data_IF_583275586069
#
_entry.id   IF_583275586069
#
_cell.length_a   1.000
_cell.length_b   1.000
_cell.length_c   1.000
_cell.angle_alpha   90.00
_cell.angle_beta   90.00
_cell.angle_gamma   90.00
#
_symmetry.space_group_name_H-M   'P 1'
#
loop_
_entity.id
_entity.type
_entity.pdbx_description
1 polymer ?
#
# COMPACT_ATOMS: atom_id res chain seq x y z
N UNK A 1 -4.33 -15.54 -18.36
CA UNK A 1 -5.11 -16.00 -17.51
C UNK A 1 -5.25 -15.44 -16.13
N UNK A 2 -6.24 -15.04 -15.75
CA UNK A 2 -6.09 -14.30 -14.08
C UNK A 2 -6.49 -14.74 -13.31
N UNK A 3 -4.66 -15.10 -12.88
CA UNK A 3 -4.52 -15.54 -11.12
C UNK A 3 -4.91 -14.77 -10.55
N UNK A 4 -5.52 -15.28 -8.97
CA UNK A 4 -5.94 -14.55 -8.03
C UNK A 4 -4.50 -13.92 -7.45
N UNK A 5 -4.47 -12.62 -6.65
CA UNK A 5 -3.50 -11.87 -6.26
C UNK A 5 -2.44 -13.15 -5.38
N UNK A 6 -2.96 -13.97 -4.36
CA UNK A 6 -2.67 -14.60 -3.69
C UNK A 6 -1.99 -16.02 -3.81
N UNK A 7 -2.29 -15.99 -4.96
CA UNK A 7 -1.82 -17.52 -6.07
C UNK A 7 -0.63 -16.94 -6.88
N UNK A 8 -0.45 -15.72 -7.09
CA UNK A 8 0.44 -15.20 -7.75
C UNK A 8 1.35 -14.78 -6.99
N UNK A 9 1.56 -14.29 -5.82
CA UNK A 9 2.18 -14.20 -4.39
C UNK A 9 3.26 -15.50 -4.39
N UNK A 10 2.24 -16.41 -3.56
CA UNK A 10 3.30 -17.94 -3.45
C UNK A 10 3.47 -18.58 -4.95
N UNK A 11 3.23 -17.93 -5.93
CA UNK A 11 3.78 -18.54 -7.19
C UNK A 11 5.44 -17.55 -7.50
N UNK A 12 5.11 -16.60 -7.04
CA UNK A 12 6.35 -15.48 -7.17
C UNK A 12 7.81 -15.99 -5.97
N UNK A 13 6.82 -16.19 -4.84
CA UNK A 13 7.70 -16.62 -3.51
C UNK A 13 8.20 -18.68 -4.04
N UNK A 14 7.76 -19.29 -4.52
CA UNK A 14 8.63 -20.56 -5.11
C UNK A 14 9.17 -20.17 -6.45
N UNK A 15 9.27 -19.51 -7.19
CA UNK A 15 10.09 -19.22 -8.49
C UNK A 15 11.13 -18.44 -7.52
N UNK A 16 11.48 -17.55 -6.64
CA UNK A 16 12.02 -16.74 -6.22
C UNK A 16 12.98 -17.99 -5.08
N UNK A 17 12.49 -19.16 -4.42
CA UNK A 17 12.91 -20.07 -4.09
C UNK A 17 13.98 -20.77 -4.67
N UNK A 18 13.14 -21.58 -6.14
CA UNK A 18 13.79 -21.90 -7.27
C UNK A 18 15.53 -21.30 -7.74
N UNK A 19 15.02 -20.23 -8.26
CA UNK A 19 16.08 -19.64 -8.50
C UNK A 19 17.50 -19.42 -7.73
N UNK A 20 16.99 -19.13 -6.59
CA UNK A 20 18.18 -19.03 -5.61
C UNK A 20 18.76 -20.43 -5.73
N UNK A 21 17.85 -21.66 -5.78
CA UNK A 21 18.63 -23.19 -5.53
C UNK A 21 19.36 -22.95 -6.94
N UNK A 22 19.27 -22.57 -7.86
CA UNK A 22 20.18 -22.59 -9.11
C UNK A 22 21.40 -21.50 -9.18
N UNK A 23 20.96 -20.30 -8.65
CA UNK A 23 22.63 -19.55 -8.36
C UNK A 23 23.17 -20.50 -7.36
N UNK A 24 22.70 -20.50 -6.20
CA UNK A 24 23.73 -21.59 -5.08
C UNK A 24 24.47 -22.66 -5.30
N UNK A 25 23.96 -23.67 -6.49
CA UNK A 25 24.30 -24.26 -7.03
C UNK A 25 25.48 -24.19 -8.27
N UNK A 26 25.26 -22.80 -8.91
CA UNK A 26 25.99 -22.28 -10.31
C UNK A 26 27.38 -21.60 -9.26
N UNK A 27 26.91 -21.29 -7.94
CA UNK A 27 28.51 -20.94 -7.14
C UNK A 27 28.91 -22.26 -6.85
N UNK A 28 28.54 -23.39 -7.15
CA UNK A 28 29.51 -24.27 -6.48
C UNK A 28 30.46 -24.85 -7.78
N UNK A 29 31.93 -25.27 -7.66
CA UNK A 29 33.10 -25.64 -8.62
C UNK A 29 32.79 -26.48 -9.37
N UNK A 30 31.42 -27.20 -9.32
CA UNK A 30 31.32 -28.67 -9.88
C UNK A 30 30.76 -29.10 -10.97
N UNK A 31 30.41 -27.74 -11.37
CA UNK A 31 29.60 -27.98 -13.10
C UNK A 31 30.54 -28.22 -14.16
N UNK A 32 30.05 -28.88 -15.11
CA UNK A 32 30.57 -28.84 -16.39
C UNK A 32 29.92 -27.47 -17.03
N UNK A 33 30.76 -27.62 -17.99
CA UNK A 33 30.11 -25.77 -19.33
C UNK A 33 28.42 -26.06 -19.91
N UNK A 34 28.51 -27.04 -19.84
CA UNK A 34 27.05 -27.20 -20.49
C UNK A 34 25.69 -27.47 -19.22
N UNK A 35 26.18 -28.07 -17.88
CA UNK A 35 25.05 -27.91 -17.21
C UNK A 35 25.12 -26.47 -16.47
N UNK A 36 26.14 -25.76 -16.60
CA UNK A 36 26.23 -24.24 -16.19
C UNK A 36 25.59 -23.47 -17.03
N UNK A 37 25.80 -24.07 -18.22
CA UNK A 37 24.76 -23.14 -19.20
C UNK A 37 23.25 -23.66 -19.26
N UNK A 38 23.22 -24.72 -19.04
CA UNK A 38 21.56 -24.91 -18.82
C UNK A 38 21.09 -24.45 -17.41
N UNK A 39 21.84 -24.38 -16.36
CA UNK A 39 21.01 -24.06 -15.25
C UNK A 39 21.44 -22.26 -15.08
N UNK A 40 22.30 -21.42 -15.98
CA UNK A 40 21.85 -20.36 -16.33
C UNK A 40 20.46 -19.38 -16.94
N UNK A 41 20.56 -20.67 -18.23
CA UNK A 41 19.51 -20.39 -18.92
C UNK A 41 18.11 -20.42 -18.45
N UNK A 42 18.10 -21.61 -17.51
CA UNK A 42 16.79 -21.92 -16.55
C UNK A 42 16.49 -20.67 -15.77
N UNK A 43 17.54 -20.29 -14.81
CA UNK A 43 17.46 -19.24 -14.32
C UNK A 43 17.21 -18.10 -14.97
N UNK A 44 17.62 -17.77 -15.90
CA UNK A 44 17.33 -16.58 -16.06
C UNK A 44 15.45 -16.41 -17.10
N UNK A 45 15.19 -17.66 -17.45
CA UNK A 45 14.15 -17.82 -17.85
C UNK A 45 12.67 -18.16 -16.74
N UNK A 46 12.95 -18.73 -15.76
CA UNK A 46 12.46 -17.89 -14.14
C UNK A 46 11.91 -16.67 -14.17
N UNK A 47 13.38 -16.40 -13.71
CA UNK A 47 13.36 -14.22 -13.55
C UNK A 47 12.47 -13.73 -14.46
N UNK A 48 12.92 -13.93 -15.80
CA UNK A 48 12.11 -13.32 -16.62
C UNK A 48 10.35 -13.33 -16.34
N UNK A 49 9.81 -14.90 -15.78
CA UNK A 49 8.46 -14.99 -15.17
C UNK A 49 8.31 -14.67 -14.09
N UNK A 50 9.17 -14.82 -13.70
CA UNK A 50 8.85 -13.98 -11.87
C UNK A 50 8.50 -12.85 -12.26
N UNK A 51 9.06 -12.12 -12.89
CA UNK A 51 9.29 -10.79 -13.04
C UNK A 51 7.36 -10.13 -14.16
N UNK A 52 7.60 -10.60 -14.87
CA UNK A 52 5.99 -10.48 -15.67
C UNK A 52 5.38 -10.57 -14.40
N UNK A 53 4.90 -11.74 -13.29
CA UNK A 53 3.88 -12.03 -12.43
C UNK A 53 4.25 -10.42 -11.68
N UNK A 54 5.22 -10.28 -11.31
CA UNK A 54 5.39 -9.30 -10.05
C UNK A 54 5.14 -7.67 -10.97
N UNK A 55 5.25 -7.61 -12.42
CA UNK A 55 4.43 -6.30 -12.57
C UNK A 55 3.08 -6.73 -12.92
N UNK A 56 2.45 -7.62 -13.47
CA UNK A 56 0.94 -8.16 -13.08
C UNK A 56 0.41 -7.08 -12.54
N UNK A 57 0.73 -8.16 -10.95
CA UNK A 57 0.39 -7.58 -9.56
C UNK A 57 0.50 -6.18 -9.28
N UNK A 58 1.90 -5.22 -9.52
CA UNK A 58 1.86 -3.91 -9.56
C UNK A 58 0.57 -3.54 -10.33
N UNK A 59 0.45 -3.79 -11.73
CA UNK A 59 -0.51 -3.06 -12.59
C UNK A 59 -2.03 -3.24 -12.45
N UNK A 60 -2.61 -4.06 -11.32
CA UNK A 60 -3.56 -4.35 -10.82
C UNK A 60 -3.47 -3.91 -9.83
N UNK A 61 -2.68 -3.37 -8.50
CA UNK A 61 -2.88 -2.79 -7.77
C UNK A 61 -2.96 -1.24 -8.00
N UNK A 62 -1.77 -0.29 -8.95
CA UNK A 62 -2.26 0.70 -9.97
C UNK A 62 -3.67 1.02 -10.61
N UNK A 63 -4.05 -0.76 -11.07
CA UNK A 63 -5.60 0.04 -11.56
C UNK A 63 -6.78 0.27 -10.24
N UNK A 64 -6.30 -0.44 -9.43
CA UNK A 64 -7.33 -0.31 -8.40
C UNK A 64 -7.39 1.07 -7.44
N UNK A 65 -5.74 1.27 -7.19
CA UNK A 65 -5.21 3.06 -7.28
C UNK A 65 -6.16 3.78 -8.25
N UNK A 66 -5.88 3.67 -9.33
CA UNK A 66 -6.61 4.55 -10.57
C UNK A 66 -7.90 4.67 -10.19
N UNK A 67 -8.81 3.37 -10.05
CA UNK A 67 -10.69 3.35 -9.60
C UNK A 67 -10.80 4.09 -8.40
N UNK A 68 -9.78 3.89 -7.45
CA UNK A 68 -10.06 4.84 -6.07
C UNK A 68 -9.57 6.14 -6.26
N UNK A 69 -8.63 6.89 -7.09
CA UNK A 69 -8.42 8.61 -7.61
C UNK A 69 -9.39 8.83 -8.43
N UNK A 70 -10.04 7.67 -9.48
CA UNK A 70 -11.00 8.15 -10.48
C UNK A 70 -12.35 8.59 -9.71
N UNK A 71 -12.75 7.68 -9.05
CA UNK A 71 -13.94 7.37 -7.59
C UNK A 71 -13.98 9.13 -6.71
N UNK A 72 -12.58 9.50 -6.61
CA UNK A 72 -12.60 10.65 -6.28
C UNK A 72 -12.27 11.64 -6.93
N UNK A 73 -11.80 11.81 -8.36
CA UNK A 73 -12.00 12.56 -9.10
C UNK A 73 -13.15 13.07 -10.27
N UNK A 74 -14.21 11.95 -10.18
CA UNK A 74 -14.86 11.78 -10.97
C UNK A 74 -16.47 12.31 -10.39
N UNK A 75 -16.28 12.60 -9.16
CA UNK A 75 -16.98 13.31 -8.17
C UNK A 75 -17.51 14.75 -8.35
N UNK A 76 -18.75 15.12 -9.64
CA UNK A 76 -19.13 15.87 -10.34
C UNK A 76 -20.21 16.07 -9.08
N UNK A 77 -19.99 17.52 -8.12
CA UNK A 77 -21.06 17.72 -7.21
C UNK A 77 -21.79 17.25 -6.69
N UNK A 78 -21.62 15.63 -6.28
CA UNK A 78 -22.93 15.04 -5.59
C UNK A 78 -22.78 14.04 -4.30
N UNK A 79 -23.29 14.42 -3.62
CA UNK A 79 -23.31 14.46 -2.04
C UNK A 79 -22.56 13.04 -2.03
N UNK A 80 -21.70 12.82 -1.00
CA UNK A 80 -20.95 11.77 -0.48
C UNK A 80 -22.13 10.83 0.00
N UNK A 81 -23.37 10.14 -0.27
CA UNK A 81 -23.75 9.23 1.19
C UNK A 81 -23.11 7.81 1.25
N UNK A 82 -21.67 8.22 1.22
CA UNK A 82 -21.28 6.75 2.23
C UNK A 82 -22.32 6.59 3.26
N UNK A 83 -23.08 5.50 3.28
CA UNK A 83 -23.78 5.38 4.64
C UNK A 83 -22.81 5.10 5.74
N UNK A 84 -22.98 5.85 6.94
CA UNK A 84 -22.24 5.91 7.65
C UNK A 84 -21.91 3.72 8.44
N UNK A 85 -22.54 3.54 8.16
CA UNK A 85 -22.21 1.57 8.34
C UNK A 85 -21.12 1.12 6.99
N UNK A 86 -21.09 1.80 6.20
CA UNK A 86 -19.86 1.43 4.98
C UNK A 86 -18.50 2.61 5.46
N UNK A 87 -18.86 3.34 5.92
CA UNK A 87 -17.39 4.26 6.33
C UNK A 87 -17.03 3.25 7.55
N UNK A 88 -17.92 3.20 8.72
CA UNK A 88 -17.45 2.27 10.16
C UNK A 88 -16.71 0.72 9.49
N UNK A 89 -16.99 0.14 8.58
CA UNK A 89 -16.99 -1.31 8.30
C UNK A 89 -14.97 -0.98 7.20
N UNK A 90 -15.18 0.50 6.27
CA UNK A 90 -13.82 0.76 6.14
C UNK A 90 -12.56 0.78 7.21
N UNK A 91 -13.29 1.56 8.37
CA UNK A 91 -12.45 1.80 9.60
C UNK A 91 -12.09 0.62 10.04
N UNK A 92 -13.02 -0.22 10.51
CA UNK A 92 -12.19 -1.43 11.09
C UNK A 92 -11.70 -2.47 10.80
N UNK A 93 -11.46 -2.24 8.91
CA UNK A 93 -10.48 -2.94 8.35
C UNK A 93 -9.34 -2.55 8.37
N UNK A 94 -8.93 -1.19 9.09
CA UNK A 94 -7.66 -0.47 8.60
C UNK A 94 -6.78 -1.09 10.01
N UNK A 95 -5.42 -1.09 9.83
CA UNK A 95 -4.58 -1.69 10.62
C UNK A 95 -4.50 -0.06 11.59
N UNK A 96 -4.07 -0.75 13.10
CA UNK A 96 -4.71 0.23 14.16
C UNK A 96 -3.27 1.58 14.52
N UNK A 97 -2.35 1.59 14.02
CA UNK A 97 -1.93 2.75 13.24
C UNK A 97 -2.58 3.50 12.53
N UNK A 98 -3.22 3.20 11.33
CA UNK A 98 -3.56 4.27 10.62
C UNK A 98 -5.16 4.24 11.00
N UNK A 99 -5.90 3.57 12.11
CA UNK A 99 -6.85 4.74 12.57
C UNK A 99 -6.46 5.32 13.80
N UNK A 100 -5.19 5.03 14.30
CA UNK A 100 -5.00 6.64 15.23
C UNK A 100 -4.29 7.48 14.48
N UNK A 101 -4.23 7.76 12.86
CA UNK A 101 -3.58 8.37 12.05
C UNK A 101 -5.24 9.26 11.94
N UNK A 102 -5.83 8.22 11.34
CA UNK A 102 -7.16 8.92 11.14
C UNK A 102 -8.29 9.93 12.23
N UNK A 103 -7.62 9.43 13.50
CA UNK A 103 -8.51 10.17 14.43
C UNK A 103 -7.92 11.40 14.82
N UNK A 104 -6.60 11.20 14.83
CA UNK A 104 -5.56 12.63 14.48
C UNK A 104 -6.17 13.46 13.57
N UNK A 105 -6.12 13.18 12.65
CA UNK A 105 -6.68 13.82 10.99
C UNK A 105 -7.92 14.45 11.50
N UNK A 106 -8.64 13.50 12.20
CA UNK A 106 -10.30 14.09 11.89
C UNK A 106 -10.11 15.34 13.05
N UNK A 107 -9.41 15.06 14.16
CA UNK A 107 -9.16 16.26 15.33
C UNK A 107 -8.62 17.20 14.89
N UNK A 108 -7.24 17.48 14.03
CA UNK A 108 -6.56 18.86 13.61
C UNK A 108 -7.88 19.35 12.43
N UNK A 109 -9.40 18.17 11.73
CA UNK A 109 -9.93 18.77 11.25
C UNK A 109 -11.11 20.03 11.54
N UNK A 110 -11.44 19.02 12.84
CA UNK A 110 -12.68 19.92 13.61
C UNK A 110 -11.56 21.13 14.32
N UNK A 111 -10.43 21.13 14.75
CA UNK A 111 -9.71 21.99 15.53
C UNK A 111 -9.89 23.14 14.31
N UNK A 112 -9.24 22.71 13.14
CA UNK A 112 -8.92 23.86 11.99
C UNK A 112 -10.86 24.18 11.68
N UNK A 113 -12.05 24.18 11.63
CA UNK A 113 -13.08 24.07 11.49
C UNK A 113 -13.32 24.79 12.47
N UNK A 114 -13.51 24.91 13.86
CA UNK A 114 -13.74 25.54 14.86
C UNK A 114 -12.74 27.02 14.95
N UNK A 115 -11.42 26.97 14.51
CA UNK A 115 -10.34 28.04 14.43
C UNK A 115 -11.14 29.18 13.03
N UNK A 116 -11.44 28.59 12.60
CA UNK A 116 -12.23 29.65 10.97
C UNK A 116 -13.61 30.21 11.53
N UNK A 117 -14.34 29.16 12.63
CA UNK A 117 -15.21 29.60 12.66
C UNK A 117 -15.35 30.98 13.72
N UNK A 118 -14.30 30.82 15.16
CA UNK A 118 -13.79 31.91 15.50
C UNK A 118 -12.50 32.92 16.11
N UNK A 119 -11.85 33.39 15.24
CA UNK A 119 -10.59 33.56 15.36
C UNK A 119 -10.22 34.47 17.11
N UNK A 120 -11.54 34.77 17.78
CA UNK A 120 -11.50 35.00 19.12
C UNK A 120 -11.32 34.34 20.10
N UNK A 121 -11.45 33.23 20.12
CA UNK A 121 -12.03 32.07 21.39
C UNK A 121 -10.41 31.67 22.00
N UNK A 122 -9.30 31.89 21.14
CA UNK A 122 -7.77 31.39 22.05
C UNK A 122 -6.89 32.46 22.55
N UNK A 123 -7.29 33.88 22.79
CA UNK A 123 -6.31 34.35 22.92
C UNK A 123 -6.73 34.89 24.18
N UNK A 124 -7.93 34.38 24.81
CA UNK A 124 -7.93 34.98 25.92
C UNK A 124 -7.55 33.92 27.51
N UNK A 125 -7.57 32.97 26.53
CA UNK A 125 -7.29 31.60 27.22
C UNK A 125 -5.50 31.53 27.72
N UNK A 126 -4.55 31.82 27.03
CA UNK A 126 -3.21 32.15 27.25
C UNK A 126 -2.92 33.58 27.90
N UNK A 127 -3.50 34.51 27.46
CA UNK A 127 -3.50 35.57 28.42
C UNK A 127 -3.72 35.51 30.50
N UNK A 128 -4.66 34.62 30.39
CA UNK A 128 -5.16 34.36 31.92
C UNK A 128 -4.18 33.48 32.65
N UNK A 129 -3.51 32.61 32.13
CA UNK A 129 -2.10 31.92 32.73
C UNK A 129 -1.11 32.53 32.72
N UNK A 130 -0.82 34.00 31.70
CA UNK A 130 0.60 34.31 32.15
C UNK A 130 0.20 35.11 33.58
N UNK A 131 -0.81 35.77 34.00
CA UNK A 131 -1.19 36.58 34.62
C UNK A 131 -1.27 36.04 36.32
N UNK A 132 -1.23 34.84 35.98
CA UNK A 132 -1.05 34.05 37.76
C UNK A 132 -0.04 33.36 37.83
N UNK A 133 1.06 33.74 37.34
CA UNK A 133 2.63 33.67 37.99
C UNK A 133 3.36 35.04 38.05
#
# INVERSE_FOLDING_TARGET
MKLRPKTTRFIIEALEYRIKAYQDRLSSENLDEDEESDLTNDAEFLEAIRTELANSLKNDNLAKEQNILTKLTTKEKGEISLSLPDLSRQVLELAIGDRLLLVNAITDSIRQELAVSDPRAFSETESALKSAS
#
